data_IF_305837934504
#
_entry.id   IF_305837934504
#
_cell.length_a   1.000
_cell.length_b   1.000
_cell.length_c   1.000
_cell.angle_alpha   90.00
_cell.angle_beta   90.00
_cell.angle_gamma   90.00
#
_symmetry.space_group_name_H-M   'P 1'
#
loop_
_entity.id
_entity.type
_entity.pdbx_description
1 polymer ?
#
# COMPACT_ATOMS: atom_id res chain seq x y z
N UNK A 1 0.67 9.68 -1.45
CA UNK A 1 1.92 9.71 -1.81
C UNK A 1 2.12 8.12 -2.19
N UNK A 2 3.44 7.83 -3.44
CA UNK A 2 3.55 6.93 -3.65
C UNK A 2 5.17 6.82 -3.40
N UNK A 3 5.71 5.62 -3.58
CA UNK A 3 7.05 5.25 -3.13
C UNK A 3 7.84 5.50 -4.04
N UNK A 4 9.20 6.41 -3.86
CA UNK A 4 10.00 6.70 -5.13
C UNK A 4 10.11 5.05 -6.02
N UNK A 5 10.02 5.57 -7.00
CA UNK A 5 10.87 4.33 -8.64
C UNK A 5 12.07 3.99 -8.00
N UNK A 6 12.82 2.67 -8.37
CA UNK A 6 14.07 2.17 -7.70
C UNK A 6 15.40 3.55 -8.57
N UNK A 7 15.15 3.97 -9.69
CA UNK A 7 16.08 4.87 -10.31
C UNK A 7 15.94 6.32 -9.17
N UNK A 8 15.32 6.27 -8.78
CA UNK A 8 15.50 7.60 -7.59
C UNK A 8 16.90 7.43 -6.65
N UNK A 9 16.83 6.07 -6.40
CA UNK A 9 17.52 5.67 -5.21
C UNK A 9 19.50 5.51 -5.78
N UNK A 10 19.26 4.92 -7.10
CA UNK A 10 20.85 4.39 -7.74
C UNK A 10 20.31 4.67 -9.26
N UNK A 11 20.84 5.16 -10.08
CA UNK A 11 20.86 4.65 -11.80
C UNK A 11 21.00 3.26 -12.12
N UNK A 12 21.58 2.59 -11.49
CA UNK A 12 21.87 1.44 -11.60
C UNK A 12 20.42 0.76 -11.96
N UNK A 13 19.81 1.25 -11.05
CA UNK A 13 18.20 1.01 -11.09
C UNK A 13 16.98 1.26 -11.96
N UNK A 14 17.31 2.24 -12.70
CA UNK A 14 16.27 2.97 -13.79
C UNK A 14 16.08 2.06 -14.63
N UNK A 15 16.84 1.28 -14.89
CA UNK A 15 16.35 0.01 -16.05
C UNK A 15 16.90 -1.17 -15.68
N UNK A 16 15.52 -2.53 -15.79
CA UNK A 16 15.96 -3.67 -15.78
C UNK A 16 16.97 -4.42 -15.89
N UNK A 17 17.57 -4.78 -14.96
CA UNK A 17 19.19 -5.55 -15.30
C UNK A 17 19.14 -6.72 -14.29
N UNK A 18 19.24 -7.80 -14.93
CA UNK A 18 19.36 -9.02 -13.87
C UNK A 18 20.34 -8.74 -13.02
N UNK A 19 21.70 -8.33 -13.17
CA UNK A 19 23.36 -8.32 -12.45
C UNK A 19 22.80 -6.90 -11.39
N UNK A 20 21.55 -6.16 -11.90
CA UNK A 20 21.50 -5.14 -10.72
C UNK A 20 20.24 -5.80 -9.59
N UNK A 21 19.68 -6.99 -9.87
CA UNK A 21 19.06 -7.13 -8.95
C UNK A 21 20.10 -7.66 -7.40
N UNK A 22 19.33 -7.89 -5.96
CA UNK A 22 18.00 -7.34 -5.49
C UNK A 22 18.17 -6.00 -5.39
N UNK A 23 16.88 -4.60 -5.67
CA UNK A 23 16.61 -3.79 -5.63
C UNK A 23 16.50 -3.68 -3.85
N UNK A 24 16.86 -3.07 -3.39
CA UNK A 24 17.01 -2.95 -1.62
C UNK A 24 17.95 -1.53 -1.57
N UNK A 25 17.45 -0.38 -1.31
CA UNK A 25 17.94 0.69 -0.84
C UNK A 25 17.98 0.85 0.80
N UNK A 26 18.73 1.70 1.41
CA UNK A 26 18.87 2.06 3.04
C UNK A 26 17.58 2.47 3.29
N UNK A 27 17.20 3.53 2.35
CA UNK A 27 15.49 4.25 2.99
C UNK A 27 14.73 3.81 1.50
N UNK A 28 13.32 4.40 2.09
CA UNK A 28 12.34 3.67 1.07
C UNK A 28 11.52 5.83 1.39
N UNK A 29 12.01 6.60 0.22
CA UNK A 29 10.92 7.46 -0.15
C UNK A 29 9.85 7.58 -0.45
N UNK A 30 9.24 8.60 -0.04
CA UNK A 30 7.43 8.88 -0.41
C UNK A 30 7.33 9.75 -0.99
N UNK A 31 6.99 10.12 -2.36
CA UNK A 31 6.74 10.91 -3.13
C UNK A 31 5.90 11.78 -3.49
N UNK A 32 5.02 12.70 -3.59
CA UNK A 32 3.69 13.24 -4.07
C UNK A 32 3.38 13.69 -5.22
N UNK A 33 2.43 12.46 -5.74
CA UNK A 33 2.01 11.66 -6.96
C UNK A 33 1.68 13.00 -7.46
N UNK A 34 2.33 13.12 -9.09
CA UNK A 34 2.03 13.81 -10.56
C UNK A 34 1.19 14.92 -10.76
N UNK A 35 0.40 14.01 -9.92
CA UNK A 35 -1.20 15.28 -10.46
C UNK A 35 -2.11 15.93 -8.88
N UNK A 36 -1.15 15.15 -8.09
CA UNK A 36 -1.46 15.38 -6.43
C UNK A 36 -0.47 17.08 -5.97
N UNK A 37 0.50 17.12 -6.61
CA UNK A 37 1.42 18.60 -6.17
C UNK A 37 0.50 19.88 -5.68
N UNK A 38 -0.32 20.01 -6.41
CA UNK A 38 -0.84 21.46 -6.02
C UNK A 38 -1.75 21.66 -4.83
N UNK A 39 -2.28 20.26 -4.37
CA UNK A 39 -3.47 19.99 -3.53
C UNK A 39 -2.54 19.90 -1.92
N UNK A 40 -1.17 19.01 -2.18
CA UNK A 40 -0.25 19.04 -1.43
C UNK A 40 0.46 20.09 -1.17
N UNK A 41 0.89 21.24 -1.82
CA UNK A 41 1.29 22.35 -1.82
C UNK A 41 0.46 23.09 -0.37
N UNK A 42 -0.85 23.29 -0.86
CA UNK A 42 -1.76 23.96 0.25
C UNK A 42 -2.05 23.47 1.06
N UNK A 43 -1.89 21.82 1.39
CA UNK A 43 -1.48 21.12 2.78
C UNK A 43 -0.84 21.29 3.30
N UNK A 44 0.23 21.20 2.70
CA UNK A 44 1.65 21.46 3.75
C UNK A 44 1.87 23.09 3.87
N UNK A 45 1.56 23.59 3.28
CA UNK A 45 1.36 25.05 3.78
C UNK A 45 0.58 25.45 5.40
N UNK A 46 -0.70 25.19 5.60
CA UNK A 46 -1.30 24.74 6.24
C UNK A 46 -0.90 24.30 7.47
N UNK A 47 -0.28 23.06 7.52
CA UNK A 47 0.38 22.25 8.54
C UNK A 47 0.89 23.01 9.17
N UNK A 48 2.26 23.56 8.31
CA UNK A 48 3.42 24.35 9.13
C UNK A 48 2.71 24.91 10.10
N UNK A 49 1.37 25.75 9.48
CA UNK A 49 1.14 27.02 9.94
C UNK A 49 0.71 26.65 11.45
N UNK A 50 -0.32 25.74 11.42
CA UNK A 50 -0.85 25.18 12.07
C UNK A 50 -0.24 24.48 13.58
N UNK A 51 -0.78 25.04 14.84
CA UNK A 51 -0.28 24.30 16.35
C UNK A 51 -0.92 23.04 16.42
N UNK A 52 -1.79 23.41 16.01
CA UNK A 52 -3.40 21.92 16.33
C UNK A 52 -3.64 21.37 14.94
N UNK A 53 -3.07 19.99 15.01
CA UNK A 53 -3.27 19.22 13.85
C UNK A 53 -4.51 17.80 14.06
N UNK A 54 -5.85 18.22 13.55
CA UNK A 54 -6.22 17.14 13.75
C UNK A 54 -6.22 16.15 12.71
N UNK A 55 -6.25 14.86 12.21
CA UNK A 55 -6.44 13.94 11.80
C UNK A 55 -7.88 13.38 11.95
N UNK A 56 -8.31 13.50 10.33
CA UNK A 56 -10.10 13.17 10.34
C UNK A 56 -10.06 12.44 9.09
N UNK A 57 -9.12 11.59 8.44
CA UNK A 57 -9.54 10.62 7.76
C UNK A 57 -10.16 9.40 8.15
N UNK A 58 -10.38 7.98 6.98
CA UNK A 58 -10.86 7.16 7.39
C UNK A 58 -10.76 6.55 8.84
N UNK A 59 -11.37 6.09 9.32
CA UNK A 59 -11.14 5.51 10.88
C UNK A 59 -10.18 3.71 10.36
N UNK A 60 -9.63 4.30 9.44
CA UNK A 60 -8.24 2.45 9.29
C UNK A 60 -7.22 2.96 9.05
N UNK A 61 -6.49 1.96 9.34
CA UNK A 61 -5.09 1.68 8.63
C UNK A 61 -4.72 2.91 7.55
N UNK A 62 -5.22 3.05 6.36
CA UNK A 62 -5.09 3.68 4.94
C UNK A 62 -5.19 4.92 5.42
N UNK A 63 -6.35 5.59 6.24
CA UNK A 63 -6.53 6.99 6.51
C UNK A 63 -5.18 7.22 7.63
N UNK A 64 -4.88 6.75 8.35
CA UNK A 64 -3.77 6.55 9.33
C UNK A 64 -2.44 7.19 8.19
N UNK A 65 -2.44 6.00 7.11
CA UNK A 65 -1.07 6.45 5.99
C UNK A 65 -1.53 7.13 5.44
N UNK A 66 -2.45 7.84 4.90
CA UNK A 66 -2.79 9.08 4.14
C UNK A 66 -2.50 10.45 5.26
N UNK A 67 -2.83 10.57 6.36
CA UNK A 67 -2.98 11.90 7.17
C UNK A 67 -1.27 11.60 7.40
N UNK A 68 -0.61 10.80 8.12
CA UNK A 68 0.58 10.63 8.65
C UNK A 68 1.81 11.11 7.48
N UNK A 69 1.81 10.44 6.05
CA UNK A 69 2.27 10.55 5.24
C UNK A 69 2.89 12.21 4.58
N UNK A 70 1.37 12.14 4.83
CA UNK A 70 1.31 13.77 4.46
C UNK A 70 1.80 14.98 5.50
N UNK A 71 1.71 14.47 6.82
CA UNK A 71 2.44 14.87 7.24
C UNK A 71 3.92 15.21 7.51
N UNK A 72 4.21 14.40 7.22
CA UNK A 72 5.93 14.04 7.35
C UNK A 72 6.94 14.34 6.24
N UNK A 73 6.22 14.54 4.89
CA UNK A 73 5.72 15.01 3.60
C UNK A 73 6.45 16.34 3.75
N UNK A 74 5.16 17.16 4.46
CA UNK A 74 5.03 18.11 5.09
C UNK A 74 6.34 18.86 5.47
N UNK A 75 6.91 17.97 6.47
CA UNK A 75 8.16 18.75 7.41
C UNK A 75 6.98 18.84 8.11
N UNK A 76 5.94 18.73 9.01
CA UNK A 76 4.88 19.05 9.65
C UNK A 76 5.19 18.73 10.99
N UNK A 77 5.82 17.16 11.00
CA UNK A 77 5.54 16.42 12.04
C UNK A 77 6.72 17.26 12.95
N UNK A 78 6.07 17.67 14.25
CA UNK A 78 7.21 18.53 15.37
C UNK A 78 6.52 18.05 16.87
N UNK A 79 7.48 17.70 17.67
CA UNK A 79 6.95 17.71 19.31
C UNK A 79 6.43 18.88 19.62
N UNK A 80 6.21 19.81 19.11
CA UNK A 80 5.91 21.47 19.47
C UNK A 80 4.52 21.52 18.85
N UNK A 81 4.04 20.61 17.99
CA UNK A 81 2.43 20.50 17.64
C UNK A 81 1.61 19.59 18.46
N UNK A 82 0.71 19.81 18.74
CA UNK A 82 -0.44 19.28 19.22
C UNK A 82 -1.32 18.16 17.82
N UNK A 83 -1.36 16.88 18.12
CA UNK A 83 -1.53 15.88 17.12
C UNK A 83 -3.03 15.33 17.57
N UNK A 84 -4.31 15.48 17.38
CA UNK A 84 -5.62 14.50 17.64
C UNK A 84 -5.97 13.85 15.99
N UNK A 85 -6.93 13.18 16.83
CA UNK A 85 -7.29 12.10 15.75
C UNK A 85 -8.65 12.63 16.04
N UNK A 86 -9.90 12.68 14.99
CA UNK A 86 -11.08 12.39 14.76
C UNK A 86 -11.40 10.91 14.68
N UNK A 87 -11.48 9.70 15.51
CA UNK A 87 -12.03 8.45 14.82
C UNK A 87 -13.70 8.34 15.26
N UNK A 88 -14.28 8.24 13.61
CA UNK A 88 -15.62 7.66 13.61
C UNK A 88 -15.78 7.80 12.16
N UNK A 89 -16.92 6.11 11.84
CA UNK A 89 -17.55 5.52 10.62
C UNK A 89 -18.72 5.72 10.37
N UNK A 90 -19.05 7.10 10.77
CA UNK A 90 -20.63 7.85 10.18
C UNK A 90 -20.22 9.03 10.24
N UNK A 91 -20.93 9.46 9.20
CA UNK A 91 -21.23 10.88 8.24
C UNK A 91 -22.50 11.82 9.22
N UNK A 92 -23.04 11.25 10.11
CA UNK A 92 -24.06 11.60 10.97
C UNK A 92 -23.85 12.67 10.86
N UNK A 93 -24.20 14.04 11.77
CA UNK A 93 -24.57 14.81 11.92
C UNK A 93 -23.81 15.08 13.81
N UNK A 94 -24.60 13.66 14.57
CA UNK A 94 -24.20 14.05 15.55
C UNK A 94 -23.70 13.25 16.49
N UNK A 95 -23.16 11.75 15.71
CA UNK A 95 -21.73 11.34 15.71
C UNK A 95 -20.89 12.33 15.21
N UNK A 96 -20.41 13.15 14.21
CA UNK A 96 -19.57 14.10 14.07
C UNK A 96 -19.39 14.89 15.31
N UNK A 97 -19.93 15.68 15.74
CA UNK A 97 -20.30 16.49 16.79
C UNK A 97 -19.44 16.14 18.17
N UNK A 98 -19.92 14.93 18.50
CA UNK A 98 -19.77 13.96 19.34
C UNK A 98 -18.28 13.67 19.61
N UNK A 99 -17.61 12.86 17.89
CA UNK A 99 -16.49 12.92 17.85
C UNK A 99 -15.10 13.90 18.21
N UNK A 100 -15.99 15.33 17.77
CA UNK A 100 -15.33 16.73 17.87
C UNK A 100 -15.25 16.99 19.26
N UNK A 101 -16.13 16.70 20.12
CA UNK A 101 -15.91 16.79 21.72
C UNK A 101 -15.37 15.81 22.25
N UNK A 102 -14.92 14.31 21.36
CA UNK A 102 -14.00 13.56 22.15
C UNK A 102 -12.56 13.37 21.38
N UNK A 103 -12.30 13.74 20.94
CA UNK A 103 -10.81 13.59 20.11
C UNK A 103 -10.02 13.23 20.64
N UNK A 104 -9.31 11.96 20.46
CA UNK A 104 -8.07 11.19 20.65
C UNK A 104 -6.92 11.71 20.43
N UNK A 105 -5.67 11.40 21.35
CA UNK A 105 -4.58 11.97 20.81
C UNK A 105 -4.16 11.22 19.45
N UNK A 106 -3.35 11.72 18.75
CA UNK A 106 -3.19 11.38 17.37
C UNK A 106 -2.30 10.41 17.40
N UNK A 107 -1.05 10.30 18.54
CA UNK A 107 -0.39 9.48 18.52
C UNK A 107 -1.01 7.40 18.80
N UNK A 108 -2.16 7.92 19.54
CA UNK A 108 -2.56 6.38 19.93
C UNK A 108 -2.74 5.14 18.69
N UNK A 109 -3.11 6.24 17.36
CA UNK A 109 -3.28 5.62 16.42
C UNK A 109 -2.03 5.52 14.79
N UNK A 110 -1.01 6.27 15.39
CA UNK A 110 0.46 6.34 14.68
C UNK A 110 1.19 4.81 14.58
N UNK A 111 0.58 3.91 14.96
CA UNK A 111 1.55 2.39 15.04
C UNK A 111 0.49 1.69 13.42
N UNK A 112 -1.20 2.19 12.84
CA UNK A 112 -1.33 1.85 12.15
C UNK A 112 -0.59 2.58 10.93
N UNK A 113 -0.21 3.86 10.90
CA UNK A 113 0.77 3.95 10.01
C UNK A 113 2.11 3.83 9.73
N UNK A 114 2.11 2.96 10.92
CA UNK A 114 3.88 2.29 10.79
C UNK A 114 3.53 0.69 9.73
N UNK A 115 2.09 0.21 10.62
CA UNK A 115 1.63 -0.95 9.70
C UNK A 115 1.40 -0.90 8.09
N UNK A 116 0.75 0.36 7.84
CA UNK A 116 0.78 0.66 6.72
C UNK A 116 2.07 1.08 5.46
N UNK A 117 3.27 1.49 6.14
CA UNK A 117 4.02 1.71 5.50
C UNK A 117 5.10 0.40 5.39
N UNK A 118 4.99 -0.47 6.48
CA UNK A 118 5.48 -1.81 6.30
C UNK A 118 4.94 -2.30 5.24
N UNK A 119 3.78 -2.44 5.26
CA UNK A 119 2.94 -2.85 4.22
C UNK A 119 3.42 -2.78 2.51
N UNK A 120 3.47 -1.55 2.32
CA UNK A 120 3.69 -1.18 1.31
C UNK A 120 5.22 -0.85 0.65
N UNK A 121 5.98 -0.79 1.70
CA UNK A 121 7.59 -1.43 1.21
C UNK A 121 7.78 -2.45 1.49
N UNK A 122 6.94 -3.70 1.75
CA UNK A 122 6.93 -5.30 1.66
C UNK A 122 6.32 -5.65 0.38
N UNK A 123 5.62 -4.82 -0.31
CA UNK A 123 4.52 -5.13 -1.41
C UNK A 123 5.50 -4.38 -2.40
N UNK A 124 5.73 -3.44 -2.46
CA UNK A 124 7.15 -2.78 -3.05
C UNK A 124 8.49 -3.89 -3.26
N UNK A 125 8.97 -4.15 -2.46
CA UNK A 125 10.18 -5.28 -3.04
C UNK A 125 9.83 -6.07 -3.20
N UNK A 126 8.86 -6.53 -2.92
CA UNK A 126 8.42 -8.09 -3.88
C UNK A 126 8.23 -7.58 -5.31
N UNK A 127 7.30 -6.81 -5.45
CA UNK A 127 7.10 -6.31 -7.21
C UNK A 127 8.03 -5.87 -7.38
N UNK A 128 9.24 -5.01 -7.52
CA UNK A 128 9.75 -4.39 -7.90
C UNK A 128 11.00 -5.33 -7.85
N UNK A 129 11.40 -6.49 -7.28
CA UNK A 129 12.69 -7.29 -7.58
C UNK A 129 11.37 -8.69 -8.50
N UNK A 130 11.17 -9.11 -8.02
CA UNK A 130 10.22 -10.52 -8.72
C UNK A 130 9.81 -10.21 -10.00
N UNK A 131 9.39 -9.02 -10.33
CA UNK A 131 8.41 -8.70 -11.69
C UNK A 131 9.54 -8.66 -12.38
N UNK A 132 10.83 -7.64 -12.18
CA UNK A 132 11.85 -7.81 -13.26
C UNK A 132 12.38 -9.10 -13.88
N UNK A 133 13.06 -9.53 -12.27
CA UNK A 133 13.65 -11.37 -12.05
C UNK A 133 12.82 -12.02 -13.44
N UNK A 134 11.80 -12.32 -12.72
CA UNK A 134 10.63 -13.23 -13.74
C UNK A 134 10.18 -12.74 -15.68
N UNK A 135 10.52 -11.36 -15.67
CA UNK A 135 10.18 -10.87 -17.20
C UNK A 135 11.67 -11.04 -17.51
N UNK A 136 12.99 -10.50 -17.15
CA UNK A 136 14.10 -11.12 -17.63
C UNK A 136 14.24 -12.31 -18.00
N UNK A 137 13.74 -13.14 -17.17
CA UNK A 137 14.11 -14.78 -17.73
C UNK A 137 13.50 -15.22 -18.69
N UNK A 138 12.32 -14.94 -18.78
CA UNK A 138 11.22 -15.42 -19.21
C UNK A 138 12.06 -14.48 -20.97
N UNK A 139 11.99 -13.80 -21.01
CA UNK A 139 12.32 -12.78 -22.27
C UNK A 139 13.13 -13.56 -22.83
N UNK A 140 14.42 -13.92 -21.90
CA UNK A 140 15.66 -14.64 -22.02
C UNK A 140 15.33 -16.13 -23.08
N UNK A 141 13.98 -16.75 -22.51
CA UNK A 141 13.99 -17.69 -23.16
C UNK A 141 12.70 -17.47 -24.32
N UNK A 142 12.30 -16.40 -24.79
CA UNK A 142 12.04 -16.33 -25.66
C UNK A 142 10.83 -15.59 -25.81
N UNK A 143 9.80 -15.45 -24.59
CA UNK A 143 8.75 -15.01 -24.30
C UNK A 143 8.46 -13.48 -24.12
N UNK A 144 7.50 -12.75 -24.85
CA UNK A 144 7.30 -11.48 -24.87
C UNK A 144 6.21 -10.73 -24.20
N UNK A 145 6.63 -9.83 -23.52
CA UNK A 145 5.79 -9.23 -22.52
C UNK A 145 6.76 -9.04 -20.81
N UNK A 146 5.36 -8.44 -19.76
CA UNK A 146 6.31 -8.47 -18.88
C UNK A 146 5.19 -9.22 -17.91
N UNK A 147 5.50 -9.96 -16.91
CA UNK A 147 5.36 -10.52 -16.09
C UNK A 147 5.26 -9.99 -14.35
N UNK A 148 4.17 -9.51 -14.33
CA UNK A 148 4.17 -9.12 -12.53
C UNK A 148 4.03 -9.94 -11.81
N UNK A 149 4.86 -9.91 -10.40
CA UNK A 149 4.39 -10.85 -9.45
C UNK A 149 4.27 -9.62 -8.34
N UNK A 150 3.69 -10.51 -7.45
CA UNK A 150 3.64 -9.60 -6.16
C UNK A 150 3.19 -10.47 -4.90
N UNK A 151 3.00 -10.41 -3.56
CA UNK A 151 2.73 -11.37 -2.79
C UNK A 151 1.01 -11.44 -2.41
N UNK A 152 0.37 -10.65 -3.11
CA UNK A 152 -1.54 -10.72 -3.56
C UNK A 152 -1.64 -11.65 -4.74
N UNK A 153 -1.11 -10.78 -5.57
CA UNK A 153 -1.94 -11.13 -7.39
C UNK A 153 -0.77 -12.83 -7.55
N UNK A 154 0.00 -13.23 -7.47
CA UNK A 154 1.04 -14.52 -7.46
C UNK A 154 -0.20 -15.47 -6.85
N UNK A 155 -0.04 -15.36 -5.63
CA UNK A 155 -0.66 -16.40 -4.65
C UNK A 155 -2.32 -16.77 -5.13
N UNK A 156 -3.06 -15.46 -5.50
CA UNK A 156 -4.53 -15.11 -6.09
C UNK A 156 -4.34 -16.20 -7.46
N UNK A 157 -3.30 -16.16 -8.17
CA UNK A 157 -3.29 -16.37 -9.66
C UNK A 157 -3.03 -17.95 -9.44
N UNK A 158 -2.15 -18.58 -8.40
CA UNK A 158 -2.20 -19.69 -8.00
C UNK A 158 -2.96 -20.68 -7.44
N UNK A 159 -3.93 -19.87 -6.69
CA UNK A 159 -5.31 -20.77 -6.35
C UNK A 159 -6.03 -21.34 -7.19
N UNK A 160 -6.39 -20.51 -8.63
CA UNK A 160 -6.53 -20.52 -9.50
C UNK A 160 -6.22 -21.64 -10.55
N UNK A 161 -5.15 -21.54 -10.54
CA UNK A 161 -3.80 -22.80 -11.38
C UNK A 161 -4.34 -23.97 -10.69
N UNK A 162 -4.71 -24.25 -9.26
CA UNK A 162 -4.71 -25.24 -8.37
C UNK A 162 -5.56 -25.55 -8.66
N UNK A 163 -7.22 -25.07 -8.95
CA UNK A 163 -8.19 -25.26 -9.23
C UNK A 163 -8.64 -26.10 -10.73
N UNK A 164 -7.93 -25.35 -11.52
CA UNK A 164 -7.73 -25.24 -13.06
C UNK A 164 -7.22 -27.15 -12.88
N UNK A 165 -6.11 -27.09 -12.19
CA UNK A 165 -5.64 -28.98 -12.73
C UNK A 165 -6.40 -29.83 -11.52
N UNK A 166 -6.83 -29.07 -10.50
CA UNK A 166 -8.04 -30.30 -10.12
C UNK A 166 -8.82 -30.37 -11.16
N UNK A 167 -9.87 -29.50 -11.86
CA UNK A 167 -10.82 -29.83 -12.83
C UNK A 167 -10.22 -30.72 -14.13
N UNK A 168 -8.70 -30.56 -14.65
CA UNK A 168 -8.44 -31.12 -15.55
C UNK A 168 -7.90 -32.83 -15.09
N UNK A 169 -7.42 -32.90 -13.86
CA UNK A 169 -7.07 -34.06 -13.46
C UNK A 169 -8.44 -35.12 -12.90
N UNK A 170 -9.45 -34.43 -12.57
CA UNK A 170 -11.02 -35.26 -12.25
C UNK A 170 -11.32 -36.20 -13.31
N UNK A 171 -11.08 -37.74 -12.51
CA UNK A 171 -11.96 -38.65 -12.81
C UNK A 171 -13.01 -39.11 -11.95
N UNK A 172 -14.18 -39.08 -13.24
CA UNK A 172 -15.73 -39.07 -12.89
C UNK A 172 -15.47 -40.88 -12.95
N UNK A 173 -15.90 -41.09 -11.55
CA UNK A 173 -16.60 -42.55 -10.93
C UNK A 173 -18.01 -42.33 -11.12
N UNK A 174 -18.92 -43.44 -11.13
CA UNK A 174 -20.40 -43.62 -11.04
C UNK A 174 -20.42 -43.94 -9.28
N UNK A 175 -21.71 -42.96 -9.13
CA UNK A 175 -22.14 -43.38 -7.55
C UNK A 175 -23.53 -43.51 -8.04
N UNK A 176 -24.01 -43.83 -6.62
CA UNK A 176 -25.48 -44.38 -6.52
C UNK A 176 -26.52 -43.84 -5.26
N UNK A 177 -27.45 -43.12 -5.24
CA UNK A 177 -28.26 -42.71 -4.14
C UNK A 177 -29.56 -43.59 -4.21
N UNK A 178 -30.14 -43.32 -2.53
CA UNK A 178 -31.20 -44.45 -2.86
C UNK A 178 -32.56 -43.20 -2.81
N UNK A 179 -33.57 -43.36 -3.49
CA UNK A 179 -34.58 -42.27 -3.22
C UNK A 179 -35.36 -43.01 -2.51
N UNK A 180 -36.53 -42.48 -1.55
CA UNK A 180 -37.62 -43.45 -1.18
C UNK A 180 -38.73 -41.98 -0.96
N UNK A 181 -40.20 -42.41 -1.77
CA UNK A 181 -41.44 -42.14 -1.21
C UNK A 181 -41.73 -41.63 -0.26
#
# INVERSE_FOLDING_TARGET
MELAEPGHYDEKWQNWKLESLPIFPDRYDFEVAKDKGKQFKIVAELLKKANTIIVATDSDREGENIAWSIIHNANAFSKDKTFKRLWINSLEKDVIRSGFQNLQPGMNYYPFYQEAQTRQIADWLIGMNASPLYTLNLQQKGVQGTFSLGRVQTPTLYLIFQRQEAIENFKKEPFFEVEAK
#
